data_IF_528133837097
#
_entry.id   IF_528133837097
#
_cell.length_a   1.000
_cell.length_b   1.000
_cell.length_c   1.000
_cell.angle_alpha   90.00
_cell.angle_beta   90.00
_cell.angle_gamma   90.00
#
_symmetry.space_group_name_H-M   'P 1'
#
loop_
_entity.id
_entity.type
_entity.pdbx_description
1 polymer ?
#
# COMPACT_ATOMS: atom_id res chain seq x y z
N UNK A 1 -11.67 -11.37 -14.93
CA UNK A 1 -12.02 -10.23 -13.95
C UNK A 1 -11.03 -9.17 -13.65
N UNK A 2 -11.13 -7.98 -13.27
CA UNK A 2 -9.63 -6.76 -13.27
C UNK A 2 -10.27 -6.66 -11.65
N UNK A 3 -9.76 -6.34 -10.99
CA UNK A 3 -9.42 -5.15 -9.67
C UNK A 3 -9.60 -4.42 -10.43
N UNK A 4 -10.03 -3.06 -9.85
CA UNK A 4 -10.48 -1.82 -8.97
C UNK A 4 -9.90 -1.20 -8.40
N UNK A 5 -8.50 -0.34 -8.45
CA UNK A 5 -7.97 0.18 -7.78
C UNK A 5 -7.91 1.82 -7.94
N UNK A 6 -8.58 2.53 -7.19
CA UNK A 6 -8.87 4.23 -7.76
C UNK A 6 -8.14 4.79 -6.19
N UNK A 7 -8.39 6.02 -6.18
CA UNK A 7 -7.97 6.78 -5.49
C UNK A 7 -8.68 8.47 -5.64
N UNK A 8 -7.93 9.64 -4.93
CA UNK A 8 -8.21 10.48 -4.86
C UNK A 8 -7.98 11.44 -3.83
N UNK A 9 -8.76 12.81 -3.11
CA UNK A 9 -8.10 13.03 -2.65
C UNK A 9 -8.38 12.94 -1.28
N UNK A 10 -9.80 11.96 -1.16
CA UNK A 10 -10.39 11.23 -0.05
C UNK A 10 -9.35 10.52 0.83
N UNK A 11 -9.12 9.22 0.05
CA UNK A 11 -8.41 8.16 -0.25
C UNK A 11 -8.00 7.33 -1.04
N UNK A 12 -8.24 5.96 -0.68
CA UNK A 12 -7.84 4.82 -2.03
C UNK A 12 -8.82 3.82 -1.90
N UNK A 13 -9.40 3.02 -2.89
CA UNK A 13 -10.23 2.17 -2.37
C UNK A 13 -9.96 1.07 -3.75
N UNK A 14 -10.51 0.23 -3.74
CA UNK A 14 -10.26 -1.03 -4.05
C UNK A 14 -11.63 -2.11 -4.27
N UNK A 15 -11.58 -2.46 -5.64
CA UNK A 15 -13.14 -3.28 -5.47
C UNK A 15 -12.08 -4.79 -6.02
N UNK A 16 -12.62 -5.64 -5.89
CA UNK A 16 -12.25 -7.27 -5.60
C UNK A 16 -13.12 -7.78 -6.69
N UNK A 17 -12.93 -8.46 -7.47
CA UNK A 17 -13.34 -9.59 -8.68
C UNK A 17 -14.63 -10.24 -7.59
N UNK A 18 -14.60 -10.39 -6.92
CA UNK A 18 -15.96 -11.02 -5.61
C UNK A 18 -16.85 -9.88 -5.25
N UNK A 19 -16.37 -8.73 -5.62
CA UNK A 19 -17.31 -7.92 -5.25
C UNK A 19 -16.75 -7.27 -3.91
N UNK A 20 -16.21 -7.63 -2.85
CA UNK A 20 -15.89 -7.00 -1.70
C UNK A 20 -15.00 -5.64 -2.13
N UNK A 21 -14.95 -4.78 -1.42
CA UNK A 21 -14.39 -3.10 -0.67
C UNK A 21 -13.23 -3.12 -0.12
N UNK A 22 -12.35 -2.53 -0.58
CA UNK A 22 -11.81 -2.35 0.43
C UNK A 22 -11.10 -0.87 0.60
N UNK A 23 -11.15 0.05 1.27
CA UNK A 23 -11.13 1.75 1.34
C UNK A 23 -10.36 1.79 2.34
N UNK A 24 -9.40 3.26 2.39
CA UNK A 24 -8.81 3.68 4.00
C UNK A 24 -8.53 4.89 3.25
N UNK A 25 -9.31 6.08 4.25
CA UNK A 25 -9.34 7.57 3.76
C UNK A 25 -7.49 7.88 4.22
N UNK A 26 -7.59 9.05 3.45
CA UNK A 26 -5.72 9.65 4.21
C UNK A 26 -5.63 9.74 5.62
N UNK A 27 -7.00 10.37 5.97
CA UNK A 27 -7.18 11.16 7.79
C UNK A 27 -6.96 9.70 8.17
N UNK A 28 -7.51 8.53 7.79
CA UNK A 28 -7.29 7.29 8.55
C UNK A 28 -6.26 6.88 8.78
N UNK A 29 -5.68 6.57 7.41
CA UNK A 29 -4.05 5.95 6.99
C UNK A 29 -3.10 6.09 8.23
N UNK A 30 -2.58 4.46 8.67
CA UNK A 30 -1.79 4.76 10.19
C UNK A 30 -0.76 4.29 9.29
N UNK A 31 -0.54 3.50 8.57
CA UNK A 31 0.79 2.52 7.97
C UNK A 31 0.96 2.61 6.42
N UNK A 32 2.01 2.86 5.80
CA UNK A 32 2.02 1.77 4.52
C UNK A 32 3.29 0.97 4.64
N UNK A 33 3.20 -0.21 4.02
CA UNK A 33 3.72 -1.08 4.15
C UNK A 33 3.93 -2.01 2.71
N UNK A 34 4.98 -2.55 2.70
CA UNK A 34 5.48 -2.93 1.53
C UNK A 34 5.61 -4.77 1.04
N UNK A 35 5.01 -5.23 0.79
CA UNK A 35 5.04 -6.76 1.06
C UNK A 35 5.49 -7.29 -0.32
N UNK A 36 6.50 -7.96 -0.29
CA UNK A 36 7.20 -8.88 -1.15
C UNK A 36 6.92 -10.47 -0.72
N UNK A 37 7.14 -11.04 -2.10
CA UNK A 37 6.88 -12.48 -2.34
C UNK A 37 7.57 -13.14 -3.10
N UNK A 38 8.14 -14.31 -3.06
CA UNK A 38 8.72 -15.23 -3.60
C UNK A 38 8.24 -16.06 -4.62
N UNK A 39 6.76 -15.55 -4.91
CA UNK A 39 5.86 -16.81 -5.76
C UNK A 39 5.66 -17.02 -6.71
N UNK A 40 6.31 -15.78 -7.32
CA UNK A 40 6.87 -15.84 -9.12
C UNK A 40 6.27 -15.67 -10.16
N UNK A 41 6.68 -16.06 -11.18
CA UNK A 41 5.61 -15.27 -12.36
C UNK A 41 4.27 -14.92 -12.76
N UNK A 42 3.42 -16.10 -12.04
CA UNK A 42 2.51 -15.88 -12.15
C UNK A 42 1.46 -15.33 -11.55
N UNK A 43 2.17 -14.94 -10.06
CA UNK A 43 1.28 -14.17 -8.82
C UNK A 43 2.03 -12.91 -8.71
N UNK A 44 1.58 -11.57 -8.21
CA UNK A 44 1.87 -10.58 -7.80
C UNK A 44 3.20 -10.48 -6.96
N UNK A 45 4.69 -9.78 -7.21
CA UNK A 45 5.33 -10.08 -6.54
C UNK A 45 5.18 -9.29 -5.19
N UNK A 46 4.73 -8.06 -5.52
CA UNK A 46 4.75 -6.65 -4.42
C UNK A 46 2.88 -6.50 -4.13
N UNK A 47 2.85 -5.93 -3.29
CA UNK A 47 1.79 -5.77 -2.31
C UNK A 47 1.92 -4.45 -1.42
N UNK A 48 1.00 -3.43 -1.95
CA UNK A 48 1.36 -2.22 -0.98
C UNK A 48 0.04 -2.36 -0.35
N UNK A 49 0.27 -2.72 1.63
CA UNK A 49 -0.45 -2.25 2.33
C UNK A 49 -0.91 -1.14 3.43
N UNK A 50 -2.30 -0.25 3.03
CA UNK A 50 -2.32 0.78 3.26
C UNK A 50 -3.57 0.46 4.31
N UNK A 51 -2.71 0.80 5.48
CA UNK A 51 -3.86 0.46 6.16
C UNK A 51 -4.42 1.49 7.67
N UNK A 52 -5.50 1.65 7.73
CA UNK A 52 -6.36 2.60 8.58
C UNK A 52 -6.24 2.16 9.91
N UNK A 53 -6.62 3.28 10.61
CA UNK A 53 -6.81 3.13 12.11
C UNK A 53 -7.81 1.87 12.70
N UNK A 54 -8.96 1.90 12.16
CA UNK A 54 -9.63 1.33 12.50
C UNK A 54 -9.76 -0.53 12.16
N UNK A 55 -9.01 -1.21 11.55
CA UNK A 55 -8.78 -2.05 11.43
C UNK A 55 -8.88 -2.31 9.30
N UNK A 56 -9.26 -0.87 9.51
CA UNK A 56 -9.48 -0.69 7.54
C UNK A 56 -8.06 -1.21 7.01
N UNK A 57 -8.00 -1.54 5.46
CA UNK A 57 -6.69 -1.53 4.81
C UNK A 57 -7.64 -1.96 3.29
N UNK A 58 -6.06 -1.46 2.92
CA UNK A 58 -6.19 -1.81 1.21
C UNK A 58 -5.42 -2.32 0.68
N UNK A 59 -4.97 -3.52 0.25
CA UNK A 59 -4.07 -4.30 -0.44
C UNK A 59 -3.88 -3.95 -1.84
N UNK A 60 -3.22 -3.24 -2.29
CA UNK A 60 -2.92 -2.73 -3.41
C UNK A 60 -1.62 -3.55 -4.33
N UNK A 61 -2.04 -4.67 -5.30
CA UNK A 61 -0.99 -4.96 -6.10
C UNK A 61 0.16 -4.27 -6.88
N UNK A 62 1.58 -4.23 -6.74
CA UNK A 62 1.96 -3.66 -7.44
C UNK A 62 2.21 -2.88 -9.05
N UNK A 63 1.41 -4.14 -9.53
CA UNK A 63 0.59 -4.09 -11.13
C UNK A 63 0.16 -2.66 -11.21
N UNK A 64 -1.06 -2.38 -10.16
CA UNK A 64 -2.05 -1.43 -10.14
C UNK A 64 -1.58 0.21 -9.24
N UNK A 65 -0.23 0.15 -8.76
CA UNK A 65 0.15 1.15 -8.40
C UNK A 65 0.67 2.15 -9.61
N UNK A 66 -0.25 3.36 -9.80
CA UNK A 66 0.03 4.19 -11.29
C UNK A 66 1.44 5.18 -10.39
N UNK A 67 1.74 6.22 -11.56
CA UNK A 67 2.81 7.07 -10.87
C UNK A 67 1.80 7.54 -10.14
N UNK A 68 0.67 8.37 -10.81
CA UNK A 68 -0.11 9.16 -9.71
C UNK A 68 -0.01 8.99 -8.11
N UNK A 69 -0.46 7.64 -8.43
CA UNK A 69 -0.64 7.37 -6.57
C UNK A 69 0.45 6.79 -5.68
N UNK A 70 1.89 6.27 -6.23
CA UNK A 70 3.17 6.43 -6.02
C UNK A 70 3.55 7.81 -5.62
N UNK A 71 3.18 8.61 -6.49
CA UNK A 71 3.61 10.18 -6.32
C UNK A 71 2.82 10.76 -5.02
N UNK A 72 1.89 10.12 -4.69
CA UNK A 72 0.66 10.74 -3.51
C UNK A 72 1.29 10.03 -2.39
N UNK A 73 1.62 8.36 -2.31
CA UNK A 73 2.35 8.04 -0.85
C UNK A 73 3.65 8.77 -0.73
N UNK A 74 4.27 8.81 -1.61
CA UNK A 74 5.55 9.56 -1.59
C UNK A 74 5.88 10.64 -1.08
N UNK A 75 4.46 11.63 -1.32
CA UNK A 75 4.37 13.00 -0.52
C UNK A 75 3.95 13.01 1.00
N UNK A 76 3.78 11.53 1.44
CA UNK A 76 3.40 11.41 2.81
C UNK A 76 4.79 12.02 3.49
N UNK A 77 4.03 12.93 4.54
CA UNK A 77 5.22 13.07 5.43
C UNK A 77 5.97 12.33 6.22
N UNK A 78 7.84 11.81 6.45
CA UNK A 78 8.17 10.97 6.93
C UNK A 78 7.86 9.23 6.30
N UNK A 79 7.74 9.46 4.85
CA UNK A 79 7.71 8.48 3.83
C UNK A 79 9.09 8.24 3.65
N UNK A 80 9.55 7.25 3.96
CA UNK A 80 10.83 6.35 4.02
C UNK A 80 11.08 5.42 2.64
N UNK A 81 11.65 6.67 1.52
CA UNK A 81 12.35 6.09 0.06
C UNK A 81 13.45 5.13 -0.03
N UNK A 82 14.07 4.94 1.25
CA UNK A 82 15.19 3.79 1.33
C UNK A 82 14.37 2.50 1.37
N UNK A 83 13.19 2.41 2.10
CA UNK A 83 12.43 1.22 2.52
C UNK A 83 11.98 0.57 1.42
N UNK A 84 11.28 1.61 0.40
CA UNK A 84 10.38 1.48 -0.99
C UNK A 84 11.57 1.25 -1.60
N UNK A 85 12.34 1.45 -2.08
CA UNK A 85 13.78 1.18 -2.83
C UNK A 85 14.24 -0.62 -2.24
N UNK A 86 14.45 -0.67 -1.22
CA UNK A 86 14.67 -2.18 -0.70
C UNK A 86 13.79 -2.86 -0.90
N UNK A 87 12.59 -2.70 -0.87
CA UNK A 87 11.37 -3.62 -1.10
C UNK A 87 11.34 -3.49 -2.56
N UNK A 88 11.68 -2.86 -3.37
CA UNK A 88 11.23 -3.23 -4.95
C UNK A 88 12.49 -3.88 -5.68
N UNK A 89 13.61 -4.18 -4.78
CA UNK A 89 14.84 -4.60 -5.26
C UNK A 89 14.60 -5.76 -4.24
N UNK A 90 14.13 -6.66 -4.03
CA UNK A 90 13.84 -7.88 -3.09
C UNK A 90 12.89 -8.82 -3.55
N UNK A 91 13.96 -10.13 -3.60
CA UNK A 91 12.84 -11.07 -4.27
C UNK A 91 12.80 -12.04 -2.98
N UNK A 92 12.72 -12.04 -1.97
CA UNK A 92 12.21 -12.92 -0.70
C UNK A 92 11.33 -12.66 -0.18
N UNK A 93 10.49 -13.07 0.09
CA UNK A 93 9.05 -13.06 1.34
C UNK A 93 9.80 -11.78 2.23
N UNK A 94 9.32 -10.56 2.14
CA UNK A 94 9.37 -9.89 3.28
C UNK A 94 8.32 -8.49 3.56
N UNK A 95 8.81 -8.05 4.19
CA UNK A 95 7.54 -6.86 4.56
C UNK A 95 8.64 -5.40 5.17
N UNK A 96 8.56 -4.22 4.04
CA UNK A 96 8.95 -2.86 4.40
C UNK A 96 8.03 -2.48 4.89
N UNK A 97 8.34 -1.58 6.03
CA UNK A 97 7.04 -0.42 6.57
C UNK A 97 8.30 0.88 6.19
N UNK A 98 7.37 1.35 5.30
CA UNK A 98 7.16 2.64 4.25
C UNK A 98 6.79 4.30 5.23
N UNK A 99 5.90 3.98 5.93
CA UNK A 99 5.45 5.54 6.18
C UNK A 99 4.24 4.53 7.45
N UNK A 100 4.39 5.65 8.85
CA UNK A 100 3.73 5.34 9.82
C UNK A 100 3.16 6.89 10.41
N UNK A 101 2.01 6.66 10.92
CA UNK A 101 1.48 8.13 11.12
C UNK A 101 2.05 8.05 12.66
N UNK A 102 3.18 9.53 12.50
CA UNK A 102 3.81 9.75 13.51
C UNK A 102 3.07 10.05 15.09
N UNK A 103 3.04 10.17 15.83
CA UNK A 103 2.20 10.49 17.13
C UNK A 103 1.08 9.66 17.58
N UNK A 104 0.71 8.83 16.56
CA UNK A 104 0.19 7.79 17.19
C UNK A 104 0.29 6.38 17.70
N UNK A 105 1.99 6.31 17.01
CA UNK A 105 2.76 5.46 18.12
C UNK A 105 2.89 6.16 19.74
N UNK A 106 2.88 6.76 19.67
CA UNK A 106 3.29 7.45 20.80
C UNK A 106 3.22 6.67 21.65
N UNK A 107 2.99 5.90 21.17
CA UNK A 107 3.23 5.23 21.96
C UNK A 107 3.22 4.56 22.07
#
# INVERSE_FOLDING_TARGET
MIEDVTFDDTGVRRVSPEGGVEEVTWDDLTEVKIVTTAEGPFGEDVYWLLAGSDGTGVAVPGSSVTDDLLARLQGLAGFDNEQMIQAMTSTDNASFLCWQRDGGQGS
#
